data_IF_628450931520
#
_entry.id   IF_628450931520
#
_cell.length_a   1.000
_cell.length_b   1.000
_cell.length_c   1.000
_cell.angle_alpha   90.00
_cell.angle_beta   90.00
_cell.angle_gamma   90.00
#
_symmetry.space_group_name_H-M   'P 1'
#
loop_
_entity.id
_entity.type
_entity.pdbx_description
1 polymer ?
#
# COMPACT_ATOMS: atom_id res chain seq x y z
N UNK A 1 -31.44 15.70 -16.79
CA UNK A 1 -31.80 15.09 -15.32
C UNK A 1 -30.97 16.16 -14.29
N UNK A 2 -32.02 17.08 -13.52
CA UNK A 2 -30.87 17.64 -12.34
C UNK A 2 -31.53 16.79 -10.71
N UNK A 3 -30.43 17.01 -9.38
CA UNK A 3 -30.35 16.74 -8.52
C UNK A 3 -30.24 17.67 -7.26
N UNK A 4 -30.45 18.13 -6.34
CA UNK A 4 -30.19 19.25 -5.56
C UNK A 4 -28.94 17.88 -4.13
N UNK A 5 -27.72 18.47 -4.31
CA UNK A 5 -26.81 17.81 -3.01
C UNK A 5 -26.27 18.63 -2.43
N UNK A 6 -26.41 18.63 -0.82
CA UNK A 6 -25.00 19.58 -0.22
C UNK A 6 -23.66 19.50 -0.97
N UNK A 7 -23.11 20.17 -1.07
CA UNK A 7 -21.82 20.80 -1.45
C UNK A 7 -20.94 19.58 -0.44
N UNK A 8 -20.70 19.27 0.70
CA UNK A 8 -19.79 18.84 1.58
C UNK A 8 -20.54 17.19 1.58
N UNK A 9 -21.49 16.75 1.71
CA UNK A 9 -21.82 15.61 1.40
C UNK A 9 -21.13 15.32 -0.27
N UNK A 10 -21.37 15.88 -1.57
CA UNK A 10 -20.78 15.04 -2.72
C UNK A 10 -19.47 15.65 -2.60
N UNK A 11 -18.54 16.57 -2.41
CA UNK A 11 -17.18 16.17 -2.07
C UNK A 11 -16.74 14.60 -1.06
N UNK A 12 -17.26 14.63 0.07
CA UNK A 12 -16.88 13.26 0.71
C UNK A 12 -16.63 12.03 -0.30
N UNK A 13 -18.51 11.97 -0.82
CA UNK A 13 -18.62 10.56 -1.72
C UNK A 13 -17.62 10.91 -3.17
N UNK A 14 -17.44 11.72 -3.68
CA UNK A 14 -16.20 12.07 -3.99
C UNK A 14 -15.15 11.16 -4.39
N UNK A 15 -14.27 11.81 -2.92
CA UNK A 15 -13.24 11.59 -2.06
C UNK A 15 -13.19 10.00 -2.56
N UNK A 16 -14.57 8.98 -1.87
CA UNK A 16 -14.26 7.55 -1.84
C UNK A 16 -14.77 6.95 -3.33
N UNK A 17 -15.19 7.95 -4.41
CA UNK A 17 -15.56 7.30 -5.60
C UNK A 17 -14.43 7.58 -6.43
N UNK A 18 -13.64 8.41 -6.28
CA UNK A 18 -12.70 8.93 -6.95
C UNK A 18 -11.23 7.90 -7.08
N UNK A 19 -11.50 6.68 -6.31
CA UNK A 19 -10.26 5.89 -5.88
C UNK A 19 -10.79 4.54 -6.84
N UNK A 20 -12.11 4.88 -7.79
CA UNK A 20 -12.51 3.67 -8.69
C UNK A 20 -12.53 4.22 -9.71
N UNK A 21 -12.86 5.78 -10.13
CA UNK A 21 -12.61 6.86 -11.38
C UNK A 21 -11.70 6.16 -12.12
N UNK A 22 -11.86 5.87 -13.87
CA UNK A 22 -10.50 5.93 -14.44
C UNK A 22 -10.81 7.00 -15.43
N UNK A 23 -10.39 7.97 -14.51
CA UNK A 23 -10.29 9.51 -15.65
C UNK A 23 -10.14 9.55 -16.97
N UNK A 24 -8.84 8.67 -17.07
CA UNK A 24 -8.10 8.50 -18.46
C UNK A 24 -8.71 7.46 -19.50
N UNK A 25 -10.08 6.62 -18.65
CA UNK A 25 -10.11 5.65 -19.42
C UNK A 25 -10.90 6.37 -20.91
N UNK A 26 -10.84 5.50 -22.60
CA UNK A 26 -11.62 5.96 -23.53
C UNK A 26 -13.07 5.83 -23.14
N UNK A 27 -13.51 4.80 -22.44
CA UNK A 27 -14.89 4.70 -21.96
C UNK A 27 -15.70 5.43 -21.17
N UNK A 28 -16.71 6.45 -21.59
CA UNK A 28 -17.43 7.58 -20.71
C UNK A 28 -17.93 6.82 -19.33
N UNK A 29 -18.27 5.90 -18.99
CA UNK A 29 -19.11 5.39 -18.18
C UNK A 29 -17.96 5.16 -17.01
N UNK A 30 -16.84 4.81 -17.56
CA UNK A 30 -15.27 4.48 -16.48
C UNK A 30 -15.04 5.81 -16.51
N UNK A 31 -15.41 7.32 -16.67
CA UNK A 31 -15.12 8.54 -16.08
C UNK A 31 -15.69 8.88 -15.62
N UNK A 32 -17.62 8.59 -15.43
CA UNK A 32 -18.90 9.35 -14.97
C UNK A 32 -18.73 8.24 -13.65
N UNK A 33 -19.61 9.49 -12.67
CA UNK A 33 -20.13 9.18 -11.66
C UNK A 33 -22.32 9.09 -11.64
N UNK A 34 -22.85 8.02 -12.13
CA UNK A 34 -24.12 7.67 -11.97
C UNK A 34 -24.80 7.92 -10.42
N UNK A 35 -25.92 8.65 -11.01
CA UNK A 35 -26.49 9.26 -10.01
C UNK A 35 -27.88 8.87 -9.99
N UNK A 36 -28.68 7.49 -9.09
CA UNK A 36 -29.99 7.35 -9.22
C UNK A 36 -30.71 7.92 -8.18
N UNK A 37 -31.62 8.61 -7.36
CA UNK A 37 -32.17 9.56 -6.99
C UNK A 37 -34.17 8.67 -6.86
N UNK A 38 -34.01 8.49 -5.59
CA UNK A 38 -35.31 8.01 -5.00
C UNK A 38 -36.08 9.03 -3.92
N UNK A 39 -36.78 10.13 -4.18
CA UNK A 39 -37.58 11.00 -3.26
C UNK A 39 -36.58 11.74 -2.27
N UNK A 40 -35.47 11.40 -1.16
CA UNK A 40 -34.18 12.19 -0.61
C UNK A 40 -33.40 11.35 -0.60
N UNK A 41 -33.45 10.22 -1.19
CA UNK A 41 -31.98 9.20 -0.85
C UNK A 41 -31.57 9.69 -2.57
N UNK A 42 -30.22 9.22 -2.64
CA UNK A 42 -29.68 9.40 -3.91
C UNK A 42 -28.19 8.32 -3.80
N UNK A 43 -28.06 7.62 -5.03
CA UNK A 43 -26.98 6.48 -5.03
C UNK A 43 -26.22 6.39 -6.14
N UNK A 44 -24.89 6.83 -5.59
CA UNK A 44 -23.85 7.83 -6.37
C UNK A 44 -23.20 6.44 -6.82
N UNK A 45 -23.37 6.08 -8.16
CA UNK A 45 -22.22 4.76 -8.20
C UNK A 45 -21.06 5.16 -9.43
N UNK A 46 -19.84 4.18 -8.97
CA UNK A 46 -18.66 4.82 -9.87
C UNK A 46 -18.31 2.91 -10.69
N UNK A 47 -17.74 3.04 -11.40
CA UNK A 47 -17.24 1.27 -11.96
C UNK A 47 -15.92 2.17 -12.97
N UNK A 48 -14.59 0.59 -12.82
CA UNK A 48 -13.74 1.09 -13.87
C UNK A 48 -13.88 -0.28 -14.89
N UNK A 49 -15.13 -0.99 -14.57
CA UNK A 49 -15.18 -2.02 -15.50
C UNK A 49 -15.20 -3.50 -14.96
N UNK A 50 -14.20 -3.55 -13.86
CA UNK A 50 -13.55 -4.67 -12.72
C UNK A 50 -14.75 -4.65 -12.08
N UNK A 51 -14.61 -3.32 -11.09
CA UNK A 51 -15.26 -3.27 -9.67
C UNK A 51 -16.38 -2.22 -10.08
N UNK A 52 -17.15 -2.24 -8.78
CA UNK A 52 -18.40 -1.19 -8.78
C UNK A 52 -18.66 -0.88 -7.54
N UNK A 53 -18.60 0.56 -7.14
CA UNK A 53 -18.45 1.45 -5.73
C UNK A 53 -19.61 2.19 -6.15
N UNK A 54 -20.63 2.08 -4.82
CA UNK A 54 -22.20 2.27 -4.44
C UNK A 54 -22.20 3.38 -2.68
N UNK A 55 -22.24 4.54 -2.99
CA UNK A 55 -22.50 5.33 -1.77
C UNK A 55 -24.13 6.24 -1.95
N UNK A 56 -24.67 5.86 -0.74
CA UNK A 56 -25.41 6.69 -0.57
C UNK A 56 -25.67 7.97 0.06
N UNK A 57 -26.56 8.54 -0.31
CA UNK A 57 -26.02 10.45 0.30
C UNK A 57 -27.69 10.92 0.17
N UNK A 58 -27.58 11.65 1.63
CA UNK A 58 -29.16 12.61 0.74
C UNK A 58 -29.06 13.55 -0.29
N UNK A 59 -30.09 13.71 -0.72
CA UNK A 59 -30.28 14.85 -1.51
C UNK A 59 -31.78 14.62 -2.26
N UNK A 60 -31.77 16.17 -2.78
CA UNK A 60 -33.33 16.18 -3.02
C UNK A 60 -33.11 15.98 -4.89
N UNK A 61 -33.77 14.81 -5.09
CA UNK A 61 -33.90 14.10 -6.34
C UNK A 61 -34.67 14.43 -6.94
N UNK A 62 -36.09 15.42 -6.42
CA UNK A 62 -37.12 15.75 -7.04
C UNK A 62 -37.97 14.21 -7.83
N UNK A 63 -38.50 14.33 -8.81
CA UNK A 63 -38.85 13.13 -9.86
C UNK A 63 -37.61 11.81 -9.75
N UNK A 64 -37.72 10.70 -9.56
CA UNK A 64 -36.75 9.62 -10.06
C UNK A 64 -35.57 9.95 -11.42
N UNK A 65 -34.33 10.50 -10.78
CA UNK A 65 -33.72 10.71 -11.62
C UNK A 65 -32.71 9.37 -11.88
N UNK A 66 -32.63 9.14 -13.59
CA UNK A 66 -31.02 8.31 -13.49
C UNK A 66 -30.20 8.65 -14.70
N UNK A 67 -29.16 9.64 -14.45
CA UNK A 67 -28.36 9.71 -15.23
C UNK A 67 -26.57 9.80 -14.78
N UNK A 68 -25.62 10.27 -15.49
CA UNK A 68 -24.23 10.12 -15.54
C UNK A 68 -23.85 12.14 -15.54
N UNK A 69 -22.82 11.68 -14.67
CA UNK A 69 -22.24 13.13 -15.17
C UNK A 69 -20.21 12.83 -15.15
N UNK A 70 -19.58 13.19 -16.05
CA UNK A 70 -18.24 12.84 -15.71
C UNK A 70 -17.12 13.41 -14.44
N UNK A 71 -16.61 12.60 -13.86
CA UNK A 71 -16.15 12.74 -12.26
C UNK A 71 -15.13 14.30 -12.12
N UNK A 72 -14.43 14.76 -13.34
CA UNK A 72 -13.83 15.71 -13.61
C UNK A 72 -14.79 16.97 -13.58
N UNK A 73 -15.90 17.17 -14.45
CA UNK A 73 -17.16 17.85 -13.99
C UNK A 73 -17.51 18.21 -13.01
N UNK A 74 -17.61 17.28 -11.99
CA UNK A 74 -18.17 16.77 -10.58
C UNK A 74 -17.28 17.59 -10.24
N UNK A 75 -16.00 17.23 -9.87
CA UNK A 75 -14.80 18.20 -9.24
C UNK A 75 -14.73 19.46 -9.39
N UNK A 76 -14.67 20.01 -11.03
CA UNK A 76 -14.75 21.44 -11.24
C UNK A 76 -16.22 22.49 -10.84
N UNK A 77 -17.23 21.35 -10.96
CA UNK A 77 -18.53 22.60 -10.08
C UNK A 77 -18.33 22.64 -8.43
N UNK A 78 -17.85 21.77 -7.59
CA UNK A 78 -17.37 21.59 -6.81
C UNK A 78 -16.20 22.65 -6.19
N UNK A 79 -15.38 23.16 -7.34
CA UNK A 79 -14.92 24.38 -7.06
C UNK A 79 -15.29 25.79 -7.06
N UNK A 80 -15.76 25.88 -8.66
CA UNK A 80 -16.59 26.78 -8.65
C UNK A 80 -17.80 27.56 -8.01
N UNK A 81 -18.61 26.23 -7.27
CA UNK A 81 -19.46 27.27 -6.73
C UNK A 81 -19.65 27.50 -5.38
N UNK A 82 -20.37 28.30 -5.38
CA UNK A 82 -20.16 29.35 -3.83
C UNK A 82 -21.61 29.24 -2.83
N UNK A 83 -21.61 28.63 -1.68
CA UNK A 83 -22.62 28.74 -1.13
C UNK A 83 -22.50 26.57 -0.74
N UNK A 84 -23.44 26.20 0.26
CA UNK A 84 -23.87 25.15 0.81
C UNK A 84 -24.39 23.80 -0.02
N UNK A 85 -25.29 24.35 -1.11
CA UNK A 85 -25.79 23.31 -1.83
C UNK A 85 -25.73 23.22 -3.50
N UNK A 86 -25.54 22.03 -4.16
CA UNK A 86 -24.94 22.07 -5.72
C UNK A 86 -26.18 21.45 -6.64
N UNK A 87 -26.68 22.50 -7.81
CA UNK A 87 -27.21 21.23 -8.19
C UNK A 87 -26.72 20.79 -9.97
N UNK A 88 -26.70 19.16 -9.63
CA UNK A 88 -25.91 18.86 -10.29
C UNK A 88 -26.90 18.24 -11.62
N UNK A 89 -26.62 18.46 -12.86
CA UNK A 89 -27.14 17.92 -13.73
C UNK A 89 -26.48 17.47 -14.66
N UNK A 90 -27.23 16.00 -15.32
CA UNK A 90 -26.44 15.45 -16.15
C UNK A 90 -27.24 14.63 -17.12
N UNK A 91 -26.42 13.73 -18.01
CA UNK A 91 -27.12 13.18 -19.10
C UNK A 91 -27.21 11.55 -19.06
N UNK A 92 -28.63 10.76 -19.81
CA UNK A 92 -28.33 9.65 -19.43
C UNK A 92 -27.49 9.04 -20.20
N UNK A 93 -26.36 7.72 -19.57
CA UNK A 93 -25.96 6.84 -20.26
C UNK A 93 -26.09 5.34 -19.69
N UNK A 94 -25.90 4.75 -21.10
CA UNK A 94 -26.39 3.09 -20.82
C UNK A 94 -24.76 3.07 -19.82
N UNK A 95 -25.29 2.50 -18.70
CA UNK A 95 -24.93 1.86 -17.96
C UNK A 95 -24.58 0.26 -17.41
N UNK A 96 -22.96 0.02 -17.46
CA UNK A 96 -23.58 -1.84 -17.36
C UNK A 96 -24.10 -2.17 -16.54
N UNK A 97 -25.18 -3.28 -16.59
CA UNK A 97 -25.47 -3.64 -15.63
C UNK A 97 -24.85 -4.51 -14.92
N UNK A 98 -25.24 -4.37 -13.24
CA UNK A 98 -24.37 -4.68 -12.34
C UNK A 98 -24.70 -6.28 -12.39
N UNK A 99 -24.01 -7.26 -11.77
CA UNK A 99 -24.50 -8.62 -12.01
C UNK A 99 -25.10 -8.77 -10.64
N UNK A 100 -26.45 -9.39 -10.54
CA UNK A 100 -26.94 -9.54 -9.52
C UNK A 100 -27.05 -10.61 -8.70
N UNK A 101 -26.63 -10.34 -7.15
CA UNK A 101 -26.70 -11.20 -6.17
C UNK A 101 -27.72 -12.58 -6.37
N UNK A 102 -27.10 -14.03 -6.92
CA UNK A 102 -28.42 -14.77 -7.14
C UNK A 102 -28.46 -15.08 -5.73
N UNK A 103 -30.06 -16.07 -5.46
CA UNK A 103 -30.42 -16.15 -4.33
C UNK A 103 -29.80 -17.63 -3.54
N UNK A 104 -28.82 -18.15 -4.07
CA UNK A 104 -28.08 -19.10 -3.74
C UNK A 104 -26.80 -18.67 -3.37
N UNK A 105 -26.36 -17.91 -3.50
CA UNK A 105 -25.07 -16.92 -2.92
C UNK A 105 -25.06 -17.27 -1.54
N UNK A 106 -23.45 -17.68 -1.49
CA UNK A 106 -23.37 -17.52 0.05
C UNK A 106 -23.20 -15.85 0.68
N UNK A 107 -24.03 -15.66 1.77
CA UNK A 107 -24.25 -14.63 2.57
C UNK A 107 -23.58 -14.69 4.07
N UNK A 108 -22.27 -13.78 4.46
CA UNK A 108 -22.26 -14.37 5.48
C UNK A 108 -22.32 -12.65 6.35
N UNK A 109 -22.36 -12.76 7.18
CA UNK A 109 -22.30 -11.38 8.37
C UNK A 109 -21.00 -11.16 8.58
N UNK A 110 -20.82 -9.51 8.48
CA UNK A 110 -19.43 -9.02 8.66
C UNK A 110 -19.62 -8.51 10.18
N UNK A 111 -18.59 -8.27 11.10
CA UNK A 111 -18.73 -7.58 11.99
C UNK A 111 -18.16 -6.51 11.78
N UNK A 112 -18.89 -5.23 13.33
CA UNK A 112 -19.17 -3.86 12.81
C UNK A 112 -17.50 -3.76 12.98
N UNK A 113 -16.39 -4.06 13.23
CA UNK A 113 -15.46 -3.58 13.25
C UNK A 113 -14.48 -3.82 12.06
N UNK A 114 -14.97 -4.83 11.38
CA UNK A 114 -14.61 -5.20 9.99
C UNK A 114 -13.76 -4.43 9.21
N UNK A 115 -14.30 -3.51 8.62
CA UNK A 115 -13.69 -1.94 7.90
C UNK A 115 -11.83 -1.60 8.26
N UNK A 116 -12.07 -1.98 10.14
CA UNK A 116 -10.65 -1.21 11.33
C UNK A 116 -9.89 -2.63 10.39
N UNK A 117 -11.00 -4.07 10.63
CA UNK A 117 -9.80 -4.72 10.32
C UNK A 117 -9.26 -5.26 8.74
N UNK A 118 -9.97 -4.47 8.14
CA UNK A 118 -8.98 -4.19 6.72
C UNK A 118 -8.15 -3.19 6.58
N UNK A 119 -8.52 -2.04 7.47
CA UNK A 119 -7.36 -0.91 7.61
C UNK A 119 -6.21 -1.79 8.18
N UNK A 120 -5.96 -2.64 9.14
CA UNK A 120 -5.00 -3.01 9.52
C UNK A 120 -4.07 -3.87 8.71
N UNK A 121 -4.94 -4.95 7.97
CA UNK A 121 -4.46 -5.58 6.83
C UNK A 121 -3.81 -4.80 6.22
N UNK A 122 -4.16 -3.92 5.53
CA UNK A 122 -4.16 -3.48 4.03
C UNK A 122 -2.66 -3.03 4.08
N UNK A 123 -1.89 -2.51 5.07
CA UNK A 123 -0.67 -1.81 5.01
C UNK A 123 0.31 -2.96 4.35
N UNK A 124 0.23 -4.75 4.87
CA UNK A 124 0.93 -5.51 4.86
C UNK A 124 0.74 -6.27 3.13
N UNK A 125 -0.12 -5.78 2.38
CA UNK A 125 -0.44 -6.24 1.12
C UNK A 125 0.46 -5.73 0.28
N UNK A 126 1.18 -6.55 -0.95
CA UNK A 126 1.75 -5.97 -1.96
C UNK A 126 1.50 -5.79 -3.26
N UNK A 127 1.30 -4.66 -3.66
CA UNK A 127 0.33 -4.17 -5.06
C UNK A 127 0.75 -5.19 -6.02
N UNK A 128 2.63 -5.07 -5.81
CA UNK A 128 3.38 -4.86 -6.78
C UNK A 128 3.66 -6.70 -7.05
N UNK A 129 3.43 -7.45 -5.98
CA UNK A 129 3.72 -8.83 -5.65
C UNK A 129 3.59 -9.51 -7.01
N UNK A 130 4.22 -10.43 -7.97
CA UNK A 130 3.32 -10.81 -9.11
C UNK A 130 2.27 -12.05 -8.76
N UNK A 131 2.32 -12.77 -7.60
CA UNK A 131 0.87 -13.55 -7.30
C UNK A 131 -0.27 -12.36 -7.29
N UNK A 132 -1.04 -12.70 -8.20
CA UNK A 132 -2.39 -12.17 -8.12
C UNK A 132 -3.16 -12.32 -6.50
N UNK A 133 -2.91 -13.58 -6.03
CA UNK A 133 -3.60 -13.65 -4.52
C UNK A 133 -2.97 -12.93 -3.36
N UNK A 134 -1.95 -12.51 -3.62
CA UNK A 134 -1.15 -11.58 -2.72
C UNK A 134 -1.05 -10.21 -2.32
N UNK A 135 -1.73 -9.43 -3.91
CA UNK A 135 -2.11 -8.42 -4.15
C UNK A 135 -3.69 -7.88 -3.25
N UNK A 136 -3.94 -8.42 -2.23
CA UNK A 136 -5.17 -8.47 -1.68
C UNK A 136 -5.52 -8.80 -0.52
N UNK A 137 -6.19 -9.01 -0.07
CA UNK A 137 -6.47 -9.15 1.59
C UNK A 137 -7.67 -10.68 1.67
N UNK A 138 -7.13 -12.00 2.28
CA UNK A 138 -8.09 -13.23 2.53
C UNK A 138 -8.72 -12.97 3.32
N UNK A 139 -9.85 -13.52 3.23
CA UNK A 139 -11.04 -13.89 4.46
C UNK A 139 -10.84 -15.14 4.01
N UNK A 140 -11.17 -15.77 5.53
CA UNK A 140 -11.39 -17.05 5.75
C UNK A 140 -11.89 -17.13 7.12
N UNK A 141 -12.06 -18.74 7.55
CA UNK A 141 -12.82 -18.85 8.85
C UNK A 141 -11.75 -18.61 9.88
N UNK A 142 -10.25 -18.30 9.69
CA UNK A 142 -9.62 -17.95 10.52
C UNK A 142 -9.61 -16.59 10.74
N UNK A 143 -10.39 -15.81 9.77
CA UNK A 143 -10.24 -14.01 9.94
C UNK A 143 -9.86 -13.88 8.20
N UNK A 144 -9.21 -12.25 8.74
CA UNK A 144 -8.56 -11.33 7.73
C UNK A 144 -7.14 -11.40 7.63
N UNK A 145 -6.74 -12.03 6.59
CA UNK A 145 -5.54 -12.56 6.66
C UNK A 145 -4.54 -11.73 5.29
N UNK A 146 -3.21 -11.19 5.39
CA UNK A 146 -2.39 -10.42 4.63
C UNK A 146 -1.03 -10.87 4.89
N UNK A 147 -0.09 -11.08 3.61
CA UNK A 147 1.49 -11.15 3.66
C UNK A 147 1.69 -10.59 2.11
N UNK A 148 2.85 -10.36 2.26
CA UNK A 148 3.44 -9.99 1.22
C UNK A 148 5.02 -10.78 0.68
N UNK A 149 4.81 -11.91 1.62
CA UNK A 149 6.03 -13.13 1.83
C UNK A 149 7.31 -12.57 2.28
N UNK A 150 7.39 -11.37 3.23
CA UNK A 150 8.15 -10.97 3.90
C UNK A 150 7.64 -10.58 5.66
N UNK A 151 6.39 -10.42 5.55
CA UNK A 151 5.53 -10.36 7.03
C UNK A 151 4.02 -10.75 6.81
N UNK A 152 3.74 -11.42 7.39
CA UNK A 152 2.67 -11.74 7.60
C UNK A 152 1.39 -11.17 9.17
N UNK A 153 -0.04 -10.77 8.97
CA UNK A 153 -1.08 -10.39 9.72
C UNK A 153 -2.64 -11.09 9.52
N UNK A 154 -2.26 -12.24 10.57
CA UNK A 154 -3.80 -12.56 10.47
C UNK A 154 -4.40 -11.67 11.75
N UNK A 155 -5.42 -11.18 11.26
CA UNK A 155 -6.57 -10.78 12.58
C UNK A 155 -7.71 -11.46 12.89
N UNK A 156 -8.06 -12.26 13.92
CA UNK A 156 -9.25 -13.25 14.44
C UNK A 156 -10.15 -12.96 14.07
N UNK A 157 -11.12 -13.43 13.47
CA UNK A 157 -12.74 -13.41 13.19
C UNK A 157 -13.33 -13.82 12.59
N UNK A 158 -14.43 -14.53 13.15
CA UNK A 158 -14.78 -16.01 12.68
C UNK A 158 -16.15 -15.38 11.94
N UNK A 159 -15.60 -15.81 10.81
CA UNK A 159 -16.66 -15.56 9.30
C UNK A 159 -16.98 -16.81 9.20
N UNK A 160 -18.15 -16.76 8.86
CA UNK A 160 -19.14 -17.93 8.42
C UNK A 160 -18.62 -18.89 6.85
N UNK A 161 -17.76 -18.29 6.20
CA UNK A 161 -17.17 -18.55 5.13
C UNK A 161 -17.06 -19.81 5.11
N UNK A 162 -17.59 -20.83 3.69
CA UNK A 162 -17.31 -21.96 3.50
C UNK A 162 -16.02 -22.13 2.64
N UNK A 163 -15.18 -21.36 1.44
CA UNK A 163 -14.44 -21.56 1.24
C UNK A 163 -13.80 -19.88 1.33
N UNK A 164 -11.85 -20.12 1.27
CA UNK A 164 -11.18 -19.12 1.44
C UNK A 164 -11.67 -18.07 0.22
N UNK A 165 -11.96 -16.68 0.26
CA UNK A 165 -11.84 -15.52 -0.81
C UNK A 165 -10.93 -14.85 -0.58
N UNK A 166 -10.11 -14.01 -1.66
CA UNK A 166 -9.50 -13.14 -1.22
C UNK A 166 -9.79 -11.74 -2.24
N UNK A 167 -10.36 -11.14 -1.39
CA UNK A 167 -10.71 -9.39 -1.86
C UNK A 167 -9.35 -9.02 -2.52
N UNK A 168 -9.53 -8.21 -4.08
CA UNK A 168 -8.61 -6.91 -4.08
C UNK A 168 -8.46 -6.09 -3.44
N UNK A 169 -7.41 -5.30 -3.00
CA UNK A 169 -7.40 -3.93 -1.99
C UNK A 169 -7.93 -3.23 -1.75
N UNK A 170 -8.55 -3.22 -0.82
CA UNK A 170 -10.53 -2.18 -0.79
C UNK A 170 -10.10 -0.91 -0.48
N UNK A 171 -9.48 0.20 -1.51
CA UNK A 171 -8.93 1.43 -1.88
C UNK A 171 -10.62 1.88 -0.86
N UNK A 172 -11.54 1.77 -1.98
CA UNK A 172 -12.63 2.58 -2.18
C UNK A 172 -13.34 2.69 -0.65
N UNK A 173 -12.90 1.12 0.29
CA UNK A 173 -13.69 1.17 1.42
C UNK A 173 -13.02 1.50 2.59
N UNK A 174 -11.95 1.22 2.15
CA UNK A 174 -11.00 2.07 3.36
C UNK A 174 -10.81 3.91 3.43
N UNK A 175 -11.12 4.42 2.27
CA UNK A 175 -11.27 5.81 1.85
C UNK A 175 -12.78 6.05 2.74
N UNK A 176 -13.86 5.29 2.55
CA UNK A 176 -15.29 5.73 2.93
C UNK A 176 -15.49 5.60 4.83
N UNK A 177 -14.16 4.54 4.93
CA UNK A 177 -14.61 3.74 6.42
C UNK A 177 -15.91 3.93 6.99
N UNK A 178 -17.02 2.99 6.60
CA UNK A 178 -18.21 2.90 6.43
C UNK A 178 -18.25 2.02 8.04
N UNK A 179 -19.45 2.35 8.76
CA UNK A 179 -19.40 2.10 10.23
C UNK A 179 -20.63 1.38 10.52
N UNK A 180 -20.30 0.42 11.20
CA UNK A 180 -21.57 -0.74 11.64
C UNK A 180 -21.00 -2.03 10.85
N UNK A 181 -22.50 -3.11 11.32
CA UNK A 181 -22.62 -4.48 10.85
C UNK A 181 -22.78 -4.23 9.22
N UNK A 182 -21.83 -5.23 8.46
CA UNK A 182 -22.25 -5.63 7.45
C UNK A 182 -22.68 -7.24 6.63
N UNK A 183 -23.02 -6.98 5.65
CA UNK A 183 -22.71 -8.27 4.88
C UNK A 183 -22.01 -8.83 3.64
N UNK A 184 -21.29 -9.79 3.18
CA UNK A 184 -20.29 -9.91 2.31
C UNK A 184 -21.41 -11.10 1.50
N UNK A 185 -21.71 -11.42 0.32
CA UNK A 185 -22.32 -12.19 -0.36
C UNK A 185 -21.30 -12.50 -1.26
N UNK A 186 -21.05 -13.70 -1.85
CA UNK A 186 -20.06 -14.64 -2.29
C UNK A 186 -20.61 -15.89 -3.47
N UNK A 187 -20.48 -15.60 -4.57
CA UNK A 187 -20.87 -16.16 -5.65
C UNK A 187 -20.02 -16.60 -6.75
N UNK A 188 -19.82 -17.46 -7.74
CA UNK A 188 -20.15 -17.60 -8.93
C UNK A 188 -20.67 -17.29 -10.16
N UNK A 189 -20.03 -16.77 -11.25
CA UNK A 189 -21.14 -16.47 -12.31
C UNK A 189 -19.36 -16.61 -13.60
N UNK A 190 -20.08 -17.38 -14.61
CA UNK A 190 -18.71 -17.75 -15.92
C UNK A 190 -17.43 -18.23 -15.28
N UNK A 191 -17.46 -19.05 -14.26
CA UNK A 191 -16.25 -19.56 -14.05
C UNK A 191 -15.50 -18.53 -12.70
N UNK A 192 -16.03 -17.30 -12.37
CA UNK A 192 -14.94 -15.83 -11.65
C UNK A 192 -16.45 -15.70 -10.45
N UNK A 193 -15.09 -15.59 -9.97
CA UNK A 193 -15.81 -15.59 -8.02
C UNK A 193 -16.21 -14.39 -8.00
N UNK A 194 -17.05 -13.61 -7.86
CA UNK A 194 -18.11 -12.44 -7.53
C UNK A 194 -18.10 -12.56 -6.11
N UNK A 195 -18.15 -11.25 -5.50
CA UNK A 195 -18.13 -10.67 -4.46
C UNK A 195 -19.55 -9.12 -4.28
N UNK A 196 -19.75 -9.40 -3.48
CA UNK A 196 -20.45 -7.96 -3.04
C UNK A 196 -20.68 -7.45 -1.43
N UNK A 197 -20.18 -6.75 -1.30
CA UNK A 197 -19.99 -5.97 0.68
C UNK A 197 -20.98 -4.59 0.70
N UNK A 198 -21.76 -5.08 1.90
CA UNK A 198 -22.50 -4.46 2.03
C UNK A 198 -22.66 -3.46 3.37
N UNK A 199 -22.20 -2.04 3.22
CA UNK A 199 -21.91 -1.76 4.79
C UNK A 199 -22.87 -0.35 5.49
N UNK A 200 -24.18 -0.31 5.81
CA UNK A 200 -24.38 0.79 6.01
C UNK A 200 -24.68 1.03 4.40
N UNK A 201 -24.82 2.81 4.33
CA UNK A 201 -24.93 3.16 2.61
C UNK A 201 -23.95 3.17 1.52
N UNK A 202 -22.89 1.99 2.15
CA UNK A 202 -22.00 1.86 1.20
C UNK A 202 -21.80 0.59 0.59
N UNK A 203 -21.68 0.14 -0.68
CA UNK A 203 -21.84 -0.97 -1.36
C UNK A 203 -20.61 -1.48 -2.27
N UNK A 204 -19.83 -2.07 -1.87
CA UNK A 204 -18.36 -2.25 -2.77
C UNK A 204 -18.65 -3.93 -3.54
N UNK A 205 -19.21 -4.29 -5.28
CA UNK A 205 -19.17 -5.51 -5.84
C UNK A 205 -17.66 -4.89 -6.67
N UNK A 206 -17.55 -6.69 -7.19
CA UNK A 206 -16.26 -7.08 -8.40
C UNK A 206 -16.21 -8.28 -8.07
N UNK A 207 -14.82 -8.91 -8.89
CA UNK A 207 -14.22 -9.72 -8.66
C UNK A 207 -13.25 -10.47 -7.38
N UNK A 208 -13.38 -11.42 -7.18
CA UNK A 208 -12.67 -11.88 -6.52
C UNK A 208 -10.80 -12.41 -7.04
N UNK A 209 -9.79 -12.08 -6.83
CA UNK A 209 -8.36 -12.33 -6.68
C UNK A 209 -8.30 -13.99 -7.02
N UNK A 210 -7.88 -14.02 -8.42
CA UNK A 210 -7.87 -15.76 -8.13
C UNK A 210 -6.57 -16.77 -7.93
N UNK A 211 -6.70 -17.95 -7.68
CA UNK A 211 -5.95 -18.81 -7.21
C UNK A 211 -5.99 -18.80 -5.10
N UNK A 212 -5.22 -19.51 -5.10
CA UNK A 212 -5.36 -20.59 -3.76
C UNK A 212 -4.17 -19.01 -2.89
N UNK A 213 -5.10 -18.91 -1.31
CA UNK A 213 -3.92 -17.93 -0.76
C UNK A 213 -3.45 -18.83 -0.21
N UNK A 214 -1.96 -18.40 0.14
CA UNK A 214 -0.70 -19.66 0.97
C UNK A 214 -1.66 -20.24 2.40
N UNK A 215 -1.07 -21.49 2.27
CA UNK A 215 -1.88 -22.21 3.44
C UNK A 215 -0.49 -21.66 4.78
N UNK A 216 -0.82 -20.47 4.95
CA UNK A 216 0.02 -19.38 6.47
C UNK A 216 0.24 -19.98 7.57
N UNK A 217 -0.43 -21.66 8.06
CA UNK A 217 -0.37 -21.66 9.02
C UNK A 217 1.20 -22.67 9.16
N UNK A 218 1.38 -23.25 8.01
CA UNK A 218 2.63 -24.12 8.10
C UNK A 218 4.13 -23.24 8.33
N UNK A 219 3.74 -21.56 8.02
CA UNK A 219 4.95 -20.80 8.30
C UNK A 219 4.95 -20.10 9.88
N UNK A 220 3.96 -20.64 10.48
CA UNK A 220 3.82 -20.21 11.88
C UNK A 220 4.88 -21.33 12.81
N UNK A 221 5.89 -20.58 13.42
CA UNK A 221 6.71 -21.39 14.37
C UNK A 221 6.03 -22.53 15.57
N UNK A 222 6.81 -22.85 15.96
CA UNK A 222 6.00 -23.83 17.20
C UNK A 222 6.24 -22.71 18.17
N UNK A 223 5.27 -23.09 19.16
CA UNK A 223 6.29 -22.03 20.42
C UNK A 223 7.12 -22.57 21.18
N UNK A 224 7.59 -23.90 20.99
CA UNK A 224 8.80 -24.57 21.70
C UNK A 224 10.02 -23.70 20.55
N UNK A 225 9.95 -23.59 19.55
CA UNK A 225 11.21 -23.04 18.76
C UNK A 225 11.65 -21.46 19.07
N UNK A 226 10.61 -20.61 19.30
CA UNK A 226 10.63 -19.52 19.77
C UNK A 226 11.56 -19.74 21.74
N UNK A 227 12.49 -19.46 21.81
CA UNK A 227 13.07 -19.56 23.33
C UNK A 227 13.47 -18.31 23.89
N UNK A 228 13.26 -17.04 23.72
CA UNK A 228 13.22 -15.94 24.11
C UNK A 228 11.99 -14.50 23.64
N UNK A 229 11.86 -14.08 24.46
CA UNK A 229 10.76 -12.87 24.27
C UNK A 229 11.62 -11.32 24.86
N UNK A 230 11.24 -10.49 24.04
CA UNK A 230 11.56 -9.13 24.16
C UNK A 230 10.05 -8.16 24.01
N UNK A 231 10.15 -7.72 25.94
CA UNK A 231 9.08 -6.57 25.65
C UNK A 231 9.77 -5.20 25.78
N UNK A 232 8.99 -4.35 24.60
CA UNK A 232 9.30 -3.04 24.33
C UNK A 232 8.12 -2.31 25.21
N UNK A 233 9.02 -1.49 26.41
CA UNK A 233 7.60 -0.68 27.06
C UNK A 233 7.61 1.27 27.04
N UNK A 234 8.59 1.78 25.76
CA UNK A 234 8.39 3.02 25.24
C UNK A 234 8.68 2.53 23.84
N UNK A 235 7.10 2.14 23.33
CA UNK A 235 7.17 1.80 21.51
C UNK A 235 7.46 3.40 20.60
N UNK A 236 6.77 4.34 21.11
CA UNK A 236 6.77 5.36 20.80
C UNK A 236 8.39 6.27 20.60
N UNK A 237 9.02 5.85 21.31
CA UNK A 237 10.66 6.41 21.07
C UNK A 237 11.32 5.73 20.15
N UNK A 238 10.96 4.46 19.85
CA UNK A 238 11.17 3.25 18.74
C UNK A 238 10.34 4.05 17.86
N UNK A 239 9.20 3.73 17.49
CA UNK A 239 8.60 4.62 16.56
C UNK A 239 9.41 6.18 15.55
N UNK A 240 9.55 7.12 16.94
CA UNK A 240 10.45 8.32 16.54
C UNK A 240 11.47 8.13 16.48
N UNK A 241 12.42 7.41 16.74
CA UNK A 241 13.56 7.15 16.32
C UNK A 241 13.90 6.28 14.55
N UNK A 242 12.81 5.62 14.82
CA UNK A 242 12.79 4.56 13.26
C UNK A 242 12.62 5.48 11.96
N UNK A 243 11.44 7.00 12.51
CA UNK A 243 11.47 7.79 11.40
C UNK A 243 12.62 8.42 11.25
N UNK A 244 13.28 8.32 11.81
CA UNK A 244 15.14 9.38 11.68
C UNK A 244 15.55 8.96 10.98
N UNK A 245 15.90 7.35 10.94
CA UNK A 245 16.65 6.50 10.33
C UNK A 245 16.60 6.60 8.68
N UNK A 246 17.33 6.66 8.02
CA UNK A 246 17.26 6.79 6.28
C UNK A 246 17.07 5.76 5.97
N UNK A 247 16.93 5.86 5.10
CA UNK A 247 16.15 4.96 3.57
C UNK A 247 17.70 3.95 3.19
N UNK A 248 17.75 2.42 3.90
CA UNK A 248 18.98 1.71 3.16
C UNK A 248 18.73 0.46 2.32
N UNK A 249 18.08 1.15 0.97
CA UNK A 249 18.06 -0.64 0.59
C UNK A 249 18.89 -1.49 0.49
N UNK A 250 18.57 -2.67 0.02
CA UNK A 250 17.60 -3.34 -0.08
C UNK A 250 16.45 -3.77 1.14
N UNK A 251 16.76 -3.73 2.21
CA UNK A 251 16.69 -4.36 3.55
C UNK A 251 16.26 -3.41 4.48
N UNK A 252 16.80 -2.05 4.85
CA UNK A 252 16.30 -1.77 5.75
C UNK A 252 16.66 -2.15 7.36
N UNK A 253 17.64 -2.58 7.34
CA UNK A 253 17.85 -3.21 9.16
C UNK A 253 17.94 -2.85 9.61
N UNK A 254 17.44 -3.09 11.16
CA UNK A 254 17.02 -2.72 11.99
C UNK A 254 17.83 -3.76 12.99
N UNK A 255 18.68 -3.83 13.50
CA UNK A 255 19.14 -4.78 14.87
C UNK A 255 18.53 -4.44 15.85
N UNK A 256 17.86 -5.39 16.62
CA UNK A 256 17.38 -5.41 17.80
C UNK A 256 18.73 -5.99 19.04
N UNK A 257 19.46 -5.70 19.28
CA UNK A 257 20.78 -6.08 20.61
C UNK A 257 20.25 -6.10 21.83
N UNK A 258 20.13 -7.06 22.37
CA UNK A 258 19.58 -7.46 23.63
C UNK A 258 21.19 -7.44 24.84
N UNK A 259 21.11 -6.22 25.42
CA UNK A 259 21.93 -5.92 26.13
C UNK A 259 21.25 -5.85 27.98
N UNK A 260 22.38 -6.07 29.38
CA UNK A 260 22.23 -6.04 30.32
C UNK A 260 21.13 -4.89 30.60
N UNK A 261 19.37 -5.01 31.05
CA UNK A 261 18.95 -4.17 31.47
C UNK A 261 17.95 -3.62 30.35
N UNK A 262 18.09 -3.64 28.99
CA UNK A 262 16.82 -3.78 27.76
C UNK A 262 17.65 -4.20 26.19
N UNK A 263 17.21 -3.72 25.70
CA UNK A 263 17.58 -3.23 24.20
C UNK A 263 18.25 -2.13 23.78
N UNK A 264 19.12 -2.47 22.42
CA UNK A 264 19.54 -1.40 21.91
C UNK A 264 19.11 -1.78 20.33
N UNK A 265 18.19 -0.58 19.98
CA UNK A 265 17.75 -0.48 18.72
C UNK A 265 19.33 0.09 17.12
N UNK A 266 19.80 -0.50 16.73
CA UNK A 266 20.90 -0.16 15.44
C UNK A 266 20.31 0.41 14.62
N UNK A 267 20.53 0.58 13.73
CA UNK A 267 20.38 0.43 12.07
C UNK A 267 21.31 0.37 10.97
N UNK A 268 21.66 -0.91 10.26
CA UNK A 268 22.66 -2.10 10.70
C UNK A 268 23.48 -1.21 9.58
N UNK A 269 23.10 -0.07 8.25
CA UNK A 269 24.03 0.42 7.56
C UNK A 269 23.90 2.03 8.49
N UNK A 270 23.77 2.56 9.78
CA UNK A 270 23.87 3.79 9.96
C UNK A 270 24.30 3.22 12.08
N UNK A 271 25.45 2.68 12.18
CA UNK A 271 26.14 2.31 13.35
C UNK A 271 25.97 3.27 14.40
N UNK A 272 26.29 4.26 14.22
CA UNK A 272 26.28 5.39 15.08
C UNK A 272 25.02 6.35 15.62
N UNK A 273 23.98 5.55 14.59
CA UNK A 273 22.85 6.22 15.57
C UNK A 273 21.99 4.53 16.16
N UNK A 274 22.32 5.36 17.45
CA UNK A 274 21.90 3.86 18.60
C UNK A 274 21.13 4.93 19.55
N UNK A 275 19.71 3.52 19.67
CA UNK A 275 18.83 4.06 20.74
C UNK A 275 18.21 2.70 22.02
N UNK A 276 18.97 3.47 23.13
CA UNK A 276 19.19 2.48 23.94
C UNK A 276 17.70 2.65 24.92
N UNK A 277 17.16 1.28 25.26
CA UNK A 277 15.73 1.73 26.07
C UNK A 277 15.87 0.24 27.00
N UNK A 278 14.90 0.51 28.20
CA UNK A 278 14.02 -0.57 28.83
C UNK A 278 13.42 -1.61 28.53
N UNK A 279 13.93 -2.43 28.61
CA UNK A 279 13.07 -3.64 27.90
C UNK A 279 13.21 -5.00 29.04
N UNK A 280 12.06 -5.46 28.65
CA UNK A 280 11.88 -7.13 29.23
C UNK A 280 12.07 -7.96 28.69
N UNK A 281 13.41 -9.09 28.88
CA UNK A 281 13.50 -9.62 28.15
C UNK A 281 13.96 -11.18 29.03
N UNK A 282 13.19 -12.56 28.47
CA UNK A 282 13.23 -13.26 29.16
C UNK A 282 13.13 -14.51 28.13
N UNK A 283 13.81 -15.34 29.03
CA UNK A 283 14.24 -16.81 28.27
C UNK A 283 15.69 -16.62 27.71
N UNK A 284 16.04 -17.71 26.40
CA UNK A 284 17.65 -17.82 26.18
C UNK A 284 18.36 -16.49 25.97
N UNK A 285 19.66 -16.28 26.26
CA UNK A 285 20.32 -15.31 25.43
C UNK A 285 20.36 -15.19 23.93
N UNK A 286 20.37 -14.44 23.26
CA UNK A 286 20.46 -14.70 21.69
C UNK A 286 21.62 -14.36 21.60
N UNK A 287 21.83 -15.57 20.48
CA UNK A 287 22.99 -16.14 20.17
C UNK A 287 23.71 -15.52 18.71
N UNK A 288 22.51 -14.76 17.86
CA UNK A 288 22.48 -14.03 16.63
C UNK A 288 22.06 -12.84 17.39
N UNK A 289 22.11 -11.81 16.46
CA UNK A 289 20.97 -10.75 16.33
C UNK A 289 19.77 -10.52 15.91
N UNK A 290 19.00 -10.30 16.24
CA UNK A 290 17.52 -10.02 15.76
C UNK A 290 17.70 -8.97 14.91
N UNK A 291 17.37 -8.98 13.58
CA UNK A 291 17.25 -7.86 12.61
C UNK A 291 16.20 -7.74 11.91
N UNK A 292 15.38 -7.05 11.48
CA UNK A 292 14.23 -6.97 11.39
C UNK A 292 14.20 -5.90 10.04
N UNK A 293 13.36 -5.45 9.04
CA UNK A 293 13.13 -4.60 8.21
C UNK A 293 12.60 -3.05 8.74
N UNK A 294 12.79 -2.23 8.99
CA UNK A 294 12.35 -0.83 9.17
C UNK A 294 11.03 -0.58 9.09
N UNK A 295 10.67 -0.69 8.07
CA UNK A 295 9.16 -0.52 7.76
C UNK A 295 8.32 -1.87 8.74
N UNK A 296 8.75 -2.48 8.35
CA UNK A 296 8.00 -3.96 9.80
C UNK A 296 7.75 -3.16 10.87
N UNK A 297 9.20 -3.15 11.32
CA UNK A 297 8.72 -2.95 12.72
C UNK A 297 8.40 -1.64 13.16
N UNK A 298 8.50 -1.08 12.48
CA UNK A 298 7.61 0.62 12.66
C UNK A 298 6.17 0.34 12.20
N UNK A 299 5.66 -0.47 11.29
CA UNK A 299 4.66 -0.92 11.66
C UNK A 299 3.88 -1.86 12.52
N UNK A 300 4.86 -2.53 12.68
CA UNK A 300 4.46 -3.56 14.51
C UNK A 300 4.14 -2.84 15.73
N UNK A 301 5.25 -1.63 15.93
CA UNK A 301 4.91 -0.93 16.98
C UNK A 301 3.49 0.22 16.85
N UNK A 302 3.34 0.79 15.42
CA UNK A 302 2.68 1.89 15.01
C UNK A 302 1.03 0.98 15.61
N UNK A 303 1.02 -0.57 15.21
CA UNK A 303 -0.32 -0.99 15.77
C UNK A 303 -0.79 -1.50 16.72
N UNK A 304 0.53 -1.51 18.09
CA UNK A 304 0.64 -2.15 19.12
C UNK A 304 1.10 -3.05 19.71
N UNK A 305 1.76 -3.74 18.54
CA UNK A 305 2.81 -5.22 18.91
C UNK A 305 4.14 -4.71 19.47
N UNK A 306 4.16 -4.79 20.93
CA UNK A 306 5.77 -4.42 21.87
C UNK A 306 6.05 -5.84 22.58
N UNK A 307 5.53 -6.92 21.85
CA UNK A 307 6.21 -8.02 22.57
C UNK A 307 6.56 -9.07 21.39
N UNK A 308 7.85 -9.11 21.33
CA UNK A 308 8.32 -9.77 20.34
C UNK A 308 8.93 -11.35 20.95
N UNK A 309 8.29 -12.66 20.36
CA UNK A 309 8.87 -13.75 20.77
C UNK A 309 9.69 -14.55 19.41
N UNK A 310 11.13 -15.03 19.35
CA UNK A 310 11.95 -15.02 18.75
C UNK A 310 12.66 -16.18 18.96
N UNK A 311 13.69 -16.72 17.95
CA UNK A 311 14.18 -17.79 18.51
C UNK A 311 15.97 -17.37 18.47
N UNK A 312 16.92 -17.66 19.25
CA UNK A 312 18.52 -17.15 19.59
C UNK A 312 19.01 -17.29 18.19
N UNK A 313 18.74 -17.98 17.35
CA UNK A 313 19.46 -18.21 16.23
C UNK A 313 19.46 -16.85 15.54
N UNK A 314 18.45 -15.83 15.43
CA UNK A 314 17.90 -15.36 14.46
C UNK A 314 17.30 -15.52 12.81
N UNK A 315 16.89 -16.47 13.18
CA UNK A 315 16.82 -17.24 11.26
C UNK A 315 14.99 -17.54 11.57
N UNK A 316 14.56 -18.00 13.03
CA UNK A 316 13.42 -18.56 12.36
C UNK A 316 12.44 -16.91 12.33
N UNK A 317 10.92 -17.39 11.69
CA UNK A 317 10.06 -15.93 12.03
C UNK A 317 9.71 -15.33 13.03
N UNK A 318 9.74 -13.98 13.53
CA UNK A 318 9.62 -13.23 14.52
C UNK A 318 7.81 -13.66 15.18
N UNK A 319 7.60 -13.80 15.92
CA UNK A 319 5.90 -13.56 16.39
C UNK A 319 5.67 -12.32 17.15
N UNK A 320 5.34 -11.04 17.10
CA UNK A 320 5.10 -10.01 17.46
C UNK A 320 3.47 -9.79 18.36
N UNK A 321 3.53 -9.57 19.43
CA UNK A 321 2.06 -9.53 20.05
C UNK A 321 1.51 -8.10 20.97
N UNK A 322 1.29 -8.11 21.31
CA UNK A 322 -0.24 -6.81 22.15
C UNK A 322 -1.36 -5.92 21.09
N UNK A 323 -0.63 -6.36 19.75
CA UNK A 323 -1.69 -5.91 18.98
C UNK A 323 -2.60 -6.77 18.29
N UNK A 324 -3.64 -6.39 17.67
CA UNK A 324 -4.60 -7.40 16.89
C UNK A 324 -4.65 -8.51 16.80
N UNK A 325 -4.49 -9.58 17.15
CA UNK A 325 -4.07 -10.62 16.63
C UNK A 325 -3.07 -11.45 16.21
N UNK A 326 -2.24 -11.76 15.27
CA UNK A 326 -1.09 -12.49 15.10
C UNK A 326 -0.23 -12.12 13.56
N UNK A 327 0.80 -11.40 14.64
CA UNK A 327 2.01 -10.19 13.42
C UNK A 327 3.17 -11.40 13.12
N UNK A 328 3.52 -11.80 12.28
CA UNK A 328 4.93 -12.45 12.46
C UNK A 328 5.78 -11.49 10.93
N UNK A 329 7.18 -11.55 11.44
CA UNK A 329 7.66 -11.01 10.38
C UNK A 329 9.04 -11.88 10.47
N UNK A 330 9.70 -12.11 9.03
CA UNK A 330 10.68 -12.55 8.60
C UNK A 330 12.29 -11.66 9.01
N UNK A 331 12.97 -12.32 9.88
CA UNK A 331 13.84 -11.54 10.07
C UNK A 331 15.11 -11.36 8.58
N UNK A 332 16.02 -10.67 9.12
CA UNK A 332 17.07 -10.23 8.29
C UNK A 332 18.46 -11.18 8.20
N UNK A 333 18.64 -11.76 7.60
CA UNK A 333 20.00 -12.52 7.88
C UNK A 333 21.04 -11.52 7.62
N UNK A 334 21.91 -11.18 8.32
CA UNK A 334 23.02 -10.31 8.75
C UNK A 334 24.22 -11.25 8.77
N UNK A 335 25.22 -10.80 7.73
CA UNK A 335 26.71 -11.53 7.62
C UNK A 335 27.17 -10.71 9.14
N UNK A 336 27.87 -11.34 9.70
CA UNK A 336 28.76 -10.71 10.85
C UNK A 336 29.95 -10.10 10.05
N UNK A 337 29.98 -8.52 10.30
CA UNK A 337 30.46 -8.03 9.63
C UNK A 337 31.98 -8.83 10.75
N UNK A 338 33.01 -8.79 9.29
CA UNK A 338 34.42 -9.00 9.65
C UNK A 338 34.74 -7.70 10.50
N UNK A 339 35.41 -7.97 12.09
CA UNK A 339 35.87 -6.60 12.88
C UNK A 339 37.14 -7.15 11.63
N UNK A 340 38.13 -6.06 11.29
CA UNK A 340 39.86 -6.52 11.77
C UNK A 340 40.17 -6.22 12.57
N UNK A 341 40.45 -7.79 13.05
CA UNK A 341 41.50 -7.32 14.19
C UNK A 341 42.82 -6.61 14.14
N UNK A 342 42.56 -5.12 14.78
CA UNK A 342 43.70 -4.35 15.01
C UNK A 342 44.69 -5.74 15.82
N UNK A 343 45.85 -6.44 15.03
CA UNK A 343 46.85 -6.85 15.74
C UNK A 343 47.42 -5.21 15.71
N UNK A 344 47.99 -5.11 16.61
CA UNK A 344 49.14 -3.89 17.27
C UNK A 344 50.26 -4.58 16.66
N UNK A 345 50.91 -4.56 15.46
CA UNK A 345 52.37 -4.39 14.84
C UNK A 345 53.24 -3.22 15.18
N UNK A 346 53.52 -3.30 16.12
CA UNK A 346 55.08 -2.16 16.52
C UNK A 346 55.37 -1.28 15.06
N UNK A 347 55.59 -0.44 15.08
CA UNK A 347 56.61 0.42 13.74
C UNK A 347 57.65 -0.41 13.64
N UNK A 348 58.21 -0.21 12.46
CA UNK A 348 59.91 -0.22 12.53
C UNK A 348 59.72 1.17 11.05
N UNK A 349 60.33 2.04 11.50
CA UNK A 349 60.65 3.10 10.47
C UNK A 349 61.29 3.22 9.74
N UNK A 350 61.38 3.36 8.52
CA UNK A 350 62.39 3.89 7.45
C UNK A 350 62.04 5.21 6.76
N UNK A 351 62.59 6.13 7.03
CA UNK A 351 63.28 7.37 6.17
C UNK A 351 62.38 7.90 5.02
N UNK A 352 62.11 9.07 5.74
CA UNK A 352 62.30 10.43 5.16
C UNK A 352 62.92 10.87 4.01
N UNK A 353 62.17 11.77 3.02
CA UNK A 353 62.65 12.58 2.51
C UNK A 353 61.91 14.11 2.03
N UNK A 354 62.89 15.03 2.41
CA UNK A 354 62.63 16.42 2.78
C UNK A 354 62.43 17.39 2.10
N UNK A 355 61.98 18.61 1.95
CA UNK A 355 61.89 19.76 1.55
C UNK A 355 60.78 19.94 0.84
N UNK A 356 60.05 21.35 0.51
CA UNK A 356 60.38 22.59 1.25
C UNK A 356 59.30 23.09 1.58
N UNK A 357 59.03 24.16 2.42
CA UNK A 357 57.95 25.46 3.17
C UNK A 357 57.60 26.15 2.09
N UNK A 358 56.47 26.54 1.78
CA UNK A 358 56.08 27.85 1.85
C UNK A 358 54.94 28.24 2.51
N UNK A 359 54.63 28.54 3.10
CA UNK A 359 53.61 29.68 3.85
C UNK A 359 52.13 30.26 2.83
N UNK A 360 51.33 30.47 2.68
CA UNK A 360 50.37 31.57 2.77
C UNK A 360 49.30 30.68 3.35
N UNK A 361 48.95 31.29 4.37
CA UNK A 361 47.48 31.22 4.93
C UNK A 361 46.75 32.51 4.28
N UNK A 362 45.54 32.02 3.87
CA UNK A 362 44.69 32.95 3.41
C UNK A 362 43.36 32.21 4.88
N UNK A 363 42.89 32.99 5.59
CA UNK A 363 41.76 32.53 6.58
C UNK A 363 40.56 32.46 5.83
N UNK A 364 40.30 31.49 5.86
CA UNK A 364 38.59 31.27 5.22
C UNK A 364 37.97 31.37 6.51
N UNK A 365 37.13 32.26 6.58
CA UNK A 365 35.82 32.61 7.51
C UNK A 365 35.02 31.46 7.88
N UNK A 366 34.24 31.17 8.96
CA UNK A 366 33.49 30.11 9.28
C UNK A 366 32.39 30.41 8.72
N UNK A 367 32.23 29.24 7.30
CA UNK A 367 31.44 29.16 6.48
C UNK A 367 30.03 29.17 6.66
N UNK A 368 28.89 29.88 6.91
CA UNK A 368 27.77 29.77 7.78
C UNK A 368 26.81 28.36 7.01
N UNK A 369 26.68 27.49 8.14
CA UNK A 369 26.18 26.05 7.53
C UNK A 369 24.18 26.44 7.14
N UNK A 370 23.83 28.06 7.45
CA UNK A 370 22.63 28.15 6.26
C UNK A 370 23.23 28.35 5.18
N UNK A 371 24.29 29.26 4.74
CA UNK A 371 24.71 29.37 3.28
C UNK A 371 25.03 28.06 2.61
N UNK A 372 25.65 27.01 3.51
CA UNK A 372 26.15 25.96 2.76
C UNK A 372 24.74 24.97 2.26
N UNK A 373 23.93 25.10 3.62
CA UNK A 373 22.41 24.65 3.20
C UNK A 373 21.63 25.45 2.06
N UNK A 374 21.77 26.51 2.02
CA UNK A 374 21.04 27.08 0.87
C UNK A 374 21.88 27.04 -0.60
N UNK A 375 22.83 27.02 -0.50
CA UNK A 375 23.31 25.90 -2.06
C UNK A 375 23.50 25.23 -2.80
N UNK A 376 23.16 24.49 -1.30
CA UNK A 376 22.94 23.00 -1.58
C UNK A 376 21.35 22.87 -1.77
N UNK A 377 20.52 23.35 -1.32
CA UNK A 377 18.85 23.45 -1.61
C UNK A 377 18.80 23.75 -3.56
N UNK A 378 19.80 24.73 -3.90
CA UNK A 378 19.59 25.18 -4.73
C UNK A 378 20.06 24.73 -6.36
N UNK A 379 21.52 24.09 -5.69
CA UNK A 379 22.05 22.72 -6.45
C UNK A 379 20.77 21.68 -6.76
N UNK A 380 19.59 21.02 -6.09
CA UNK A 380 19.39 20.27 -5.87
C UNK A 380 17.79 21.09 -6.71
N UNK A 381 17.40 22.13 -6.40
CA UNK A 381 16.18 22.63 -7.55
C UNK A 381 16.89 22.26 -8.87
N UNK A 382 18.28 22.58 -9.13
CA UNK A 382 18.80 22.73 -10.50
C UNK A 382 18.93 21.39 -11.01
N UNK A 383 19.04 19.96 -9.71
CA UNK A 383 18.89 18.76 -10.32
C UNK A 383 17.39 18.02 -11.10
N UNK A 384 16.66 19.18 -10.08
CA UNK A 384 15.38 18.62 -9.76
C UNK A 384 14.74 19.03 -11.19
N UNK A 385 15.03 20.40 -11.78
CA UNK A 385 14.44 21.01 -12.76
C UNK A 385 15.46 20.19 -14.16
N UNK A 386 16.04 19.75 -14.49
CA UNK A 386 16.60 18.78 -15.62
C UNK A 386 16.40 17.21 -15.46
N UNK A 387 15.97 16.89 -14.51
CA UNK A 387 15.40 15.66 -14.74
C UNK A 387 13.68 16.16 -15.27
N UNK A 388 13.23 17.25 -14.43
CA UNK A 388 11.52 17.33 -15.16
C UNK A 388 11.73 17.50 -16.90
N UNK A 389 12.82 18.48 -17.20
CA UNK A 389 13.26 18.27 -18.65
C UNK A 389 13.43 16.81 -19.28
N UNK A 390 14.31 16.04 -18.60
CA UNK A 390 14.45 15.07 -19.21
C UNK A 390 13.24 13.98 -19.28
N UNK A 391 12.46 13.58 -17.92
CA UNK A 391 11.47 13.19 -18.27
C UNK A 391 10.08 13.76 -19.02
N UNK A 392 10.42 15.03 -19.05
CA UNK A 392 9.56 15.23 -20.84
C UNK A 392 10.00 15.13 -21.56
N UNK A 393 11.51 14.88 -22.21
CA UNK A 393 11.62 14.32 -23.21
C UNK A 393 11.75 13.05 -23.20
N UNK A 394 11.96 11.88 -22.06
CA UNK A 394 11.40 10.65 -22.38
C UNK A 394 9.62 10.43 -22.70
N UNK A 395 8.36 11.24 -22.36
CA UNK A 395 7.57 11.20 -22.68
C UNK A 395 7.12 11.17 -23.97
N UNK A 396 7.84 11.96 -24.66
CA UNK A 396 8.13 12.67 -26.52
C UNK A 396 8.42 11.43 -26.69
N UNK A 397 9.73 10.67 -26.36
CA UNK A 397 10.14 9.52 -27.09
C UNK A 397 9.27 8.39 -27.41
N UNK A 398 8.44 8.23 -25.94
CA UNK A 398 7.79 6.99 -26.08
C UNK A 398 6.26 7.44 -26.21
N UNK A 399 5.85 8.20 -27.01
CA UNK A 399 4.68 8.61 -27.93
C UNK A 399 5.50 8.26 -28.97
N UNK A 400 6.55 9.04 -29.47
CA UNK A 400 6.48 8.50 -30.77
C UNK A 400 6.89 6.90 -31.32
N UNK A 401 7.87 6.47 -30.20
CA UNK A 401 7.67 5.12 -30.15
C UNK A 401 6.48 4.23 -30.54
N UNK A 402 5.04 4.47 -29.69
CA UNK A 402 3.99 4.18 -29.83
C UNK A 402 3.66 4.58 -31.06
N UNK A 403 3.29 5.37 -31.63
CA UNK A 403 2.98 5.83 -33.30
C UNK A 403 3.83 5.03 -33.85
N UNK A 404 5.06 5.31 -34.22
CA UNK A 404 6.39 4.17 -34.88
C UNK A 404 4.98 2.44 -35.10
N UNK A 405 4.92 2.14 -33.36
CA UNK A 405 4.41 0.45 -33.19
C UNK A 405 2.96 0.47 -34.22
N UNK A 406 2.44 1.62 -33.61
CA UNK A 406 0.64 1.25 -34.62
C UNK A 406 0.96 1.89 -35.96
N UNK A 407 1.88 2.32 -36.74
CA UNK A 407 2.71 2.61 -37.90
C UNK A 407 2.42 1.26 -38.74
N UNK A 408 3.54 0.53 -37.96
CA UNK A 408 4.07 -0.67 -38.33
C UNK A 408 2.85 -1.99 -38.29
N UNK A 409 2.14 -2.24 -36.92
CA UNK A 409 0.78 -3.01 -36.98
C UNK A 409 -0.14 -2.32 -38.51
N UNK A 410 -0.49 -1.55 -38.67
CA UNK A 410 -1.18 -1.27 -39.54
C UNK A 410 -0.61 -1.45 -41.15
N UNK A 411 0.63 -1.66 -41.29
CA UNK A 411 1.29 -1.98 -42.63
C UNK A 411 1.48 -3.80 -42.76
N UNK A 412 1.54 -4.19 -41.44
CA UNK A 412 1.48 -5.90 -41.28
C UNK A 412 0.13 -6.40 -41.72
N UNK A 413 -1.10 -6.02 -41.25
CA UNK A 413 -2.47 -6.06 -41.43
C UNK A 413 -2.50 -5.83 -42.85
N UNK A 414 -2.00 -4.77 -43.70
CA UNK A 414 -2.27 -4.67 -44.80
C UNK A 414 -1.66 -5.66 -45.68
N UNK A 415 -0.44 -6.21 -45.41
CA UNK A 415 0.65 -6.82 -46.00
C UNK A 415 0.00 -8.35 -46.00
N UNK A 416 -0.85 -8.39 -44.59
CA UNK A 416 -1.46 -9.53 -44.38
C UNK A 416 -2.63 -10.15 -45.80
N UNK A 417 -3.34 -8.75 -45.38
CA UNK A 417 -4.68 -8.83 -46.69
C UNK A 417 -3.93 -8.86 -47.87
N UNK A 418 -2.69 -8.72 -48.81
CA UNK A 418 -2.30 -8.79 -49.56
C UNK A 418 -1.99 -10.11 -50.11
N UNK A 419 -1.46 -10.94 -49.07
CA UNK A 419 -0.75 -12.31 -49.19
C UNK A 419 -2.28 -13.09 -49.02
N UNK A 420 -3.33 -13.05 -48.52
CA UNK A 420 -4.69 -13.54 -48.53
C UNK A 420 -5.31 -13.18 -49.98
N UNK A 421 -5.45 -12.10 -50.37
CA UNK A 421 -5.71 -11.55 -51.82
C UNK A 421 -4.77 -12.95 -52.84
N UNK A 422 -3.68 -12.62 -52.95
CA UNK A 422 -2.78 -13.28 -53.59
C UNK A 422 -3.10 -14.87 -53.70
N UNK A 423 -3.47 -15.52 -52.39
CA UNK A 423 -3.84 -16.67 -51.78
C UNK A 423 -4.75 -17.22 -52.37
N UNK A 424 -5.83 -16.63 -52.58
CA UNK A 424 -6.81 -16.71 -53.32
C UNK A 424 -7.35 -16.69 -54.75
N UNK A 425 -5.98 -16.35 -55.52
CA UNK A 425 -6.01 -15.97 -57.12
C UNK A 425 -5.19 -16.84 -57.73
N UNK A 426 -4.77 -18.07 -56.81
CA UNK A 426 -4.16 -19.30 -57.41
C UNK A 426 -4.96 -20.38 -57.01
#
# INVERSE_FOLDING_TARGET
MKMKIKKSVLQEALKVLGKVVSQTSPVEVQRSVRFLGVGEQVWLTVTDGVESVTVEVSGDAGDMGDFAVEYKALRELLRSTRGGEIEVTGKRLDWPETEIVPNDAVTVELPPDFGKLLALAAPVVDLREARPVLQGINLSRDGVTATNGKELLNLPCSLKIPEDVTLPFPLALLTARPEGAGTLHIWRCRNERLFRIVIGGFQWQGKALPGNFPDWKQVIPADKTLDYRIEIHEPERVIEFLKTVPDSPPFHAIELNVVSGGVTVIPNNFPDMELRLEATVIGAQPRAVLALNKYILLRMLQQGYTKFRAHSDGRIPVIAEGGSGRYLAMPIHILPKHQPKTEEKKMEATKRIEHTETATEAAAEPVNPMEELNLSIEELRGKLRTLLDESALLARKVKEAVLQQKQREREFVQAKHAIERIKMAI
#
